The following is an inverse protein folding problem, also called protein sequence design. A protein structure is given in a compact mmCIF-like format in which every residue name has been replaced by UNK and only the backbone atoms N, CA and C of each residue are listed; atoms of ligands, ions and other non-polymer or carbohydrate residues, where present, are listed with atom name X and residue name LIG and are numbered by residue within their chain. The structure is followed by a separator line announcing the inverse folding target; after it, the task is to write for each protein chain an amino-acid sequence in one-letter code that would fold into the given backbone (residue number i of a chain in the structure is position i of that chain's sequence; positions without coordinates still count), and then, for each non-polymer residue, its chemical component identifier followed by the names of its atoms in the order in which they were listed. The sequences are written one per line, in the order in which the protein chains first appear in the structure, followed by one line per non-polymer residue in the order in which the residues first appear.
data_IF_731670928569
#
_entry.id   IF_731670928569
#
_cell.length_a   1.000
_cell.length_b   1.000
_cell.length_c   1.000
_cell.angle_alpha   90.00
_cell.angle_beta   90.00
_cell.angle_gamma   90.00
#
_symmetry.space_group_name_H-M   'P 1'
#
loop_
_entity.id
_entity.type
_entity.pdbx_description
1 polymer ?
#
# COMPACT_ATOMS: atom_id res chain seq x y z
N UNK A 1 7.45 49.28 5.84
CA UNK A 1 6.98 47.80 6.52
C UNK A 1 6.95 47.63 5.53
N UNK A 2 7.83 46.62 4.43
CA UNK A 2 8.02 45.84 3.57
C UNK A 2 7.54 44.00 3.59
N UNK A 3 7.00 44.04 2.80
CA UNK A 3 6.44 42.95 2.48
C UNK A 3 7.27 41.67 1.96
N UNK A 4 7.68 40.51 2.62
CA UNK A 4 8.43 39.79 1.55
C UNK A 4 7.63 38.98 0.60
N UNK A 5 8.30 39.59 -0.55
CA UNK A 5 8.04 38.28 -1.53
C UNK A 5 8.07 36.36 -1.27
N UNK A 6 7.05 36.12 -1.83
CA UNK A 6 7.74 34.33 -1.41
C UNK A 6 7.90 34.27 -2.87
N UNK A 7 8.81 33.88 -2.95
CA UNK A 7 8.96 33.09 -4.48
C UNK A 7 7.88 31.75 -4.58
N UNK A 8 6.70 31.31 -5.24
CA UNK A 8 6.35 30.21 -5.78
C UNK A 8 7.42 29.84 -6.82
N UNK A 9 8.16 28.68 -7.42
CA UNK A 9 8.58 28.27 -7.82
C UNK A 9 7.74 26.30 -8.35
N UNK A 10 6.94 27.23 -9.67
CA UNK A 10 5.91 26.16 -9.94
C UNK A 10 6.85 24.80 -10.71
N UNK A 11 6.90 24.10 -10.09
CA UNK A 11 7.68 22.80 -10.70
C UNK A 11 6.30 22.45 -11.62
N UNK A 12 6.25 21.98 -12.63
CA UNK A 12 5.81 20.96 -13.39
C UNK A 12 6.49 19.62 -13.44
N UNK A 13 6.12 19.08 -12.59
CA UNK A 13 6.71 17.57 -12.92
C UNK A 13 5.49 16.44 -13.19
N UNK A 14 6.21 15.73 -14.38
CA UNK A 14 5.30 14.87 -14.81
C UNK A 14 5.85 13.36 -13.76
N UNK A 15 5.19 13.60 -12.69
CA UNK A 15 5.39 11.97 -11.99
C UNK A 15 5.13 10.21 -12.72
N UNK A 16 5.90 9.71 -12.69
CA UNK A 16 5.65 8.24 -13.14
C UNK A 16 5.98 7.81 -12.06
N UNK A 17 4.43 7.09 -11.34
CA UNK A 17 4.31 5.60 -10.74
C UNK A 17 4.43 4.39 -11.48
N UNK A 18 5.52 3.78 -10.32
CA UNK A 18 5.98 2.75 -11.09
C UNK A 18 5.92 1.22 -9.77
N UNK A 19 5.14 0.46 -10.37
CA UNK A 19 5.15 -0.55 -8.88
C UNK A 19 6.22 -1.55 -9.20
N UNK A 20 7.02 -2.09 -8.58
CA UNK A 20 8.09 -3.45 -8.60
C UNK A 20 7.69 -4.64 -7.61
N UNK A 21 7.79 -5.28 -8.30
CA UNK A 21 7.52 -6.73 -7.60
C UNK A 21 8.92 -7.01 -6.34
N UNK A 22 7.94 -7.37 -5.33
CA UNK A 22 8.95 -7.38 -3.76
C UNK A 22 8.89 -8.60 -3.65
N UNK A 23 9.94 -9.19 -4.52
CA UNK A 23 11.08 -10.11 -3.99
C UNK A 23 11.89 -10.55 -2.98
N UNK A 24 10.59 -11.08 -1.90
CA UNK A 24 11.86 -11.58 -0.56
C UNK A 24 12.29 -12.48 -1.24
N UNK A 25 13.99 -12.27 -0.93
CA UNK A 25 14.43 -13.49 -0.28
C UNK A 25 14.60 -12.84 0.93
N UNK A 26 14.61 -14.35 2.00
CA UNK A 26 14.96 -14.64 2.97
C UNK A 26 16.10 -14.56 3.24
N UNK A 27 16.51 -14.18 4.20
CA UNK A 27 18.04 -14.66 5.22
C UNK A 27 17.54 -14.68 6.69
N UNK A 28 18.48 -15.64 6.86
CA UNK A 28 18.12 -16.20 8.60
C UNK A 28 18.35 -15.46 9.67
N UNK A 29 17.26 -16.08 10.67
CA UNK A 29 17.68 -15.78 12.51
C UNK A 29 18.82 -16.12 12.98
N UNK A 30 19.51 -15.28 14.12
CA UNK A 30 20.39 -16.02 15.33
C UNK A 30 19.49 -15.88 16.55
N UNK A 31 19.06 -16.92 16.80
CA UNK A 31 18.72 -17.07 18.13
C UNK A 31 19.46 -16.88 19.22
N UNK A 32 19.35 -16.94 20.81
CA UNK A 32 19.57 -16.27 21.47
C UNK A 32 20.78 -16.73 22.28
N UNK A 33 21.42 -15.95 23.25
CA UNK A 33 22.87 -16.50 23.71
C UNK A 33 22.53 -16.91 25.55
N UNK A 34 22.88 -18.32 25.61
CA UNK A 34 23.35 -18.63 26.99
C UNK A 34 24.77 -19.39 27.09
N UNK A 35 25.58 -19.24 28.06
CA UNK A 35 25.91 -19.80 28.88
C UNK A 35 27.75 -21.01 28.37
N UNK A 36 28.77 -19.81 28.93
CA UNK A 36 30.02 -20.96 29.15
C UNK A 36 30.32 -21.86 30.24
N UNK A 37 30.92 -22.96 30.22
CA UNK A 37 32.26 -23.02 30.61
C UNK A 37 33.17 -24.05 30.54
N UNK A 38 34.30 -23.74 30.08
CA UNK A 38 35.55 -24.24 30.20
C UNK A 38 36.52 -25.49 29.02
N UNK A 39 37.60 -24.95 28.69
CA UNK A 39 39.06 -25.35 28.57
C UNK A 39 39.24 -26.78 28.03
N UNK A 40 40.08 -26.58 26.98
CA UNK A 40 41.77 -27.27 26.58
C UNK A 40 42.37 -26.64 25.43
N UNK A 41 43.93 -26.21 25.46
CA UNK A 41 44.61 -25.96 25.30
C UNK A 41 45.41 -26.49 23.87
N UNK A 42 45.86 -25.57 23.00
CA UNK A 42 46.81 -25.64 22.05
C UNK A 42 47.24 -26.86 20.92
N UNK A 43 47.39 -27.28 19.62
CA UNK A 43 48.48 -26.63 18.97
C UNK A 43 48.52 -26.31 17.84
N UNK A 44 49.28 -25.77 17.37
CA UNK A 44 49.81 -25.16 15.66
C UNK A 44 50.49 -26.03 15.05
N UNK A 45 50.39 -25.57 13.58
CA UNK A 45 51.82 -25.94 12.85
C UNK A 45 51.53 -25.34 11.18
N UNK A 46 51.85 -24.51 11.27
CA UNK A 46 52.36 -24.28 9.57
C UNK A 46 53.68 -23.98 9.37
N UNK A 47 54.17 -24.75 8.36
CA UNK A 47 54.55 -23.54 7.09
C UNK A 47 54.35 -23.75 5.83
N UNK A 48 54.43 -23.10 4.59
CA UNK A 48 55.34 -22.46 4.12
C UNK A 48 55.07 -23.82 2.05
N UNK A 49 55.38 -22.49 1.06
CA UNK A 49 55.45 -21.83 0.67
C UNK A 49 55.43 -22.11 -0.93
N UNK A 50 54.99 -21.05 -2.08
CA UNK A 50 55.47 -21.47 -3.46
C UNK A 50 55.02 -20.13 -4.36
N UNK A 51 55.78 -19.45 -4.37
CA UNK A 51 55.30 -17.86 -5.09
C UNK A 51 55.45 -17.91 -6.36
N UNK A 52 55.05 -16.93 -7.20
CA UNK A 52 55.27 -16.11 -8.73
C UNK A 52 53.98 -16.66 -9.99
N UNK A 53 53.52 -15.37 -10.54
CA UNK A 53 54.11 -14.23 -10.48
C UNK A 53 53.76 -13.41 -12.34
N UNK A 54 52.94 -12.52 -11.95
CA UNK A 54 53.39 -11.35 -13.02
C UNK A 54 52.30 -11.60 -14.26
N UNK A 55 51.18 -10.15 -14.61
CA UNK A 55 51.31 -9.03 -14.40
C UNK A 55 50.41 -8.48 -15.25
N UNK A 56 49.93 -7.03 -15.25
CA UNK A 56 48.99 -6.17 -15.82
C UNK A 56 48.99 -6.17 -17.30
N UNK A 57 47.89 -5.34 -17.95
CA UNK A 57 47.07 -4.21 -17.92
C UNK A 57 46.31 -4.25 -18.59
N UNK A 58 44.87 -3.74 -18.56
CA UNK A 58 44.45 -2.46 -19.17
C UNK A 58 42.83 -1.78 -18.72
N UNK A 59 43.04 -0.42 -18.34
CA UNK A 59 41.64 0.02 -17.79
C UNK A 59 40.62 0.15 -18.98
N UNK A 60 39.14 0.26 -18.95
CA UNK A 60 38.50 1.84 -18.59
C UNK A 60 37.92 2.01 -17.80
N UNK A 61 38.27 3.38 -16.70
CA UNK A 61 37.78 4.53 -17.24
C UNK A 61 36.40 4.60 -17.27
N UNK A 62 35.76 4.35 -16.51
CA UNK A 62 34.31 4.42 -16.51
C UNK A 62 33.35 4.73 -14.99
N UNK A 63 33.96 5.76 -14.48
CA UNK A 63 32.94 6.43 -13.21
C UNK A 63 31.95 7.44 -13.99
N UNK A 64 31.10 5.91 -14.11
CA UNK A 64 29.91 6.57 -14.13
C UNK A 64 29.37 7.13 -12.73
N UNK A 65 29.19 8.50 -12.49
CA UNK A 65 28.37 8.59 -11.36
C UNK A 65 27.09 8.34 -11.32
N UNK A 66 26.96 6.72 -10.53
CA UNK A 66 25.70 6.56 -10.47
C UNK A 66 25.08 7.76 -9.63
N UNK A 67 23.98 8.72 -10.31
CA UNK A 67 23.39 9.28 -9.84
C UNK A 67 22.60 8.72 -8.46
N UNK A 68 22.51 8.56 -7.90
CA UNK A 68 22.10 7.92 -6.54
C UNK A 68 20.86 8.84 -6.65
N UNK A 69 19.81 8.18 -7.24
CA UNK A 69 18.18 8.49 -7.08
C UNK A 69 17.83 7.42 -5.81
N UNK A 70 16.98 8.25 -4.99
CA UNK A 70 17.16 7.22 -3.75
C UNK A 70 16.00 6.39 -4.44
N UNK A 71 15.84 5.27 -3.38
CA UNK A 71 15.30 3.82 -3.79
C UNK A 71 13.30 4.09 -3.34
N UNK A 72 13.13 3.40 -4.40
CA UNK A 72 11.71 3.32 -4.58
C UNK A 72 10.91 3.77 -3.50
N UNK A 73 9.78 4.63 -2.38
CA UNK A 73 9.57 4.16 -1.34
C UNK A 73 7.82 3.77 -1.50
N UNK A 74 7.74 2.59 -0.90
CA UNK A 74 6.06 2.23 -0.72
C UNK A 74 5.27 2.71 0.13
N UNK A 75 4.29 3.18 -0.24
CA UNK A 75 3.43 3.59 -0.11
C UNK A 75 1.54 3.17 -0.20
N UNK A 76 1.19 3.24 0.93
CA UNK A 76 -0.46 2.68 0.72
C UNK A 76 -1.28 3.48 0.56
N UNK A 77 -1.80 3.23 -0.77
CA UNK A 77 -3.36 4.39 -1.28
C UNK A 77 -4.18 3.33 -0.92
N UNK A 78 -5.55 4.07 -0.71
CA UNK A 78 -6.94 3.81 -0.10
C UNK A 78 -7.38 4.42 -1.69
N UNK A 79 -8.35 3.39 -1.88
CA UNK A 79 -9.21 3.69 -3.50
C UNK A 79 -10.64 2.96 -2.93
N UNK A 80 -11.65 3.72 -3.61
CA UNK A 80 -13.02 3.11 -3.22
C UNK A 80 -13.28 2.15 -4.17
N UNK A 81 -13.88 0.81 -3.53
CA UNK A 81 -14.24 -0.58 -4.23
C UNK A 81 -15.91 -0.68 -3.99
N UNK A 82 -16.78 -1.39 -4.68
CA UNK A 82 -17.89 -1.29 -4.28
C UNK A 82 -18.16 -2.96 -3.32
N UNK A 83 -18.96 -2.81 -2.31
CA UNK A 83 -19.26 -3.93 -1.27
C UNK A 83 -20.72 -4.01 -1.19
N UNK A 84 -21.39 -5.47 -0.73
CA UNK A 84 -22.54 -5.46 -0.68
C UNK A 84 -23.39 -4.44 0.54
N UNK A 85 -22.13 -3.74 1.27
CA UNK A 85 -22.44 -2.59 2.25
C UNK A 85 -22.04 -1.05 1.77
N UNK A 86 -22.14 -0.71 0.76
CA UNK A 86 -21.88 0.10 0.16
C UNK A 86 -20.37 0.08 -0.29
N UNK A 87 -20.06 1.05 -0.95
CA UNK A 87 -18.58 1.81 -1.36
C UNK A 87 -18.10 1.91 0.24
N UNK A 88 -16.61 1.26 -0.09
CA UNK A 88 -15.81 0.72 1.01
C UNK A 88 -14.19 1.40 0.68
N UNK A 89 -13.12 1.56 1.34
CA UNK A 89 -11.81 1.69 1.04
C UNK A 89 -11.14 0.40 0.81
N UNK A 90 -10.39 0.19 -0.01
CA UNK A 90 -9.30 -0.85 -0.65
C UNK A 90 -8.25 -0.28 -0.56
N UNK A 91 -7.12 -0.98 -0.18
CA UNK A 91 -5.69 -0.66 0.08
C UNK A 91 -5.21 -0.89 -0.93
N UNK A 92 -3.95 -0.41 -1.81
CA UNK A 92 -3.24 -0.83 -2.57
C UNK A 92 -1.86 -0.22 -2.22
N UNK A 93 -0.71 -1.22 -3.06
CA UNK A 93 0.97 -0.20 -2.30
C UNK A 93 1.59 -0.20 -3.81
N UNK A 94 2.09 1.13 -3.54
CA UNK A 94 2.36 1.87 -4.63
C UNK A 94 4.03 2.23 -4.81
N UNK A 95 4.69 2.72 -5.82
CA UNK A 95 6.11 3.28 -5.65
C UNK A 95 6.53 4.20 -5.91
N UNK A 96 6.97 5.39 -4.67
CA UNK A 96 7.60 6.58 -5.23
C UNK A 96 9.22 6.68 -6.05
N UNK A 97 9.22 6.89 -6.84
CA UNK A 97 11.05 7.44 -7.41
C UNK A 97 11.13 8.76 -7.28
N UNK A 98 12.05 9.30 -6.65
CA UNK A 98 12.35 10.94 -7.34
C UNK A 98 11.10 11.64 -6.84
N UNK A 99 10.38 11.44 -6.29
CA UNK A 99 9.37 12.36 -5.31
C UNK A 99 9.00 11.90 -3.78
N UNK A 100 8.45 13.21 -3.19
CA UNK A 100 7.96 12.93 -1.73
C UNK A 100 7.09 12.10 -1.73
N UNK A 101 7.02 11.01 -0.77
CA UNK A 101 5.85 9.83 -0.59
C UNK A 101 4.63 10.65 -0.56
N UNK A 102 4.59 11.87 0.35
CA UNK A 102 3.68 12.29 0.83
C UNK A 102 2.68 12.91 -0.05
N UNK A 103 3.73 13.48 -0.94
CA UNK A 103 3.12 14.48 -2.28
C UNK A 103 2.86 13.84 -3.54
N UNK A 104 3.44 12.04 -3.39
CA UNK A 104 2.88 11.02 -4.57
C UNK A 104 1.42 10.73 -3.66
N UNK A 105 1.43 9.89 -2.53
CA UNK A 105 0.63 9.96 -1.92
C UNK A 105 -1.31 10.70 -2.15
N UNK A 106 -0.82 11.84 -1.98
CA UNK A 106 -1.93 12.78 -2.21
C UNK A 106 -2.25 12.91 -3.91
N UNK A 107 -1.32 13.23 -4.55
CA UNK A 107 -1.04 12.21 -6.04
C UNK A 107 -2.11 11.41 -6.75
N UNK A 108 -2.05 10.59 -6.30
CA UNK A 108 -2.60 9.56 -6.12
C UNK A 108 -4.28 9.17 -5.54
N UNK A 109 -4.31 9.88 -4.77
CA UNK A 109 -5.72 9.92 -4.41
C UNK A 109 -6.50 11.02 -5.51
N UNK A 110 -6.12 12.26 -5.98
CA UNK A 110 -6.75 13.21 -6.76
C UNK A 110 -6.64 12.56 -8.24
N UNK A 111 -5.38 12.00 -8.50
CA UNK A 111 -5.36 11.58 -10.37
C UNK A 111 -4.84 10.46 -10.22
N UNK A 112 -4.41 8.88 -9.48
CA UNK A 112 -4.36 8.07 -9.34
C UNK A 112 -5.17 7.38 -10.59
N UNK A 113 -4.51 6.14 -11.14
CA UNK A 113 -5.03 4.94 -11.73
C UNK A 113 -5.10 3.81 -10.87
N UNK A 114 -5.79 3.11 -9.93
CA UNK A 114 -5.88 2.02 -9.24
C UNK A 114 -5.33 1.25 -10.45
N UNK A 115 -4.41 0.32 -9.91
CA UNK A 115 -4.12 -0.42 -10.78
C UNK A 115 -4.98 -2.04 -10.94
N UNK A 116 -6.14 -2.03 -9.79
CA UNK A 116 -7.62 -2.90 -9.74
C UNK A 116 -8.39 -2.21 -10.54
N UNK A 117 -8.85 -2.67 -11.30
CA UNK A 117 -9.90 -1.81 -12.05
C UNK A 117 -11.18 -2.15 -11.32
N UNK A 118 -11.45 -2.74 -10.53
CA UNK A 118 -12.45 -2.55 -9.52
C UNK A 118 -12.51 -1.30 -8.76
N UNK A 119 -11.24 -1.13 -8.50
CA UNK A 119 -11.08 0.21 -7.72
C UNK A 119 -10.73 1.48 -8.16
N UNK A 120 -11.93 2.16 -7.55
CA UNK A 120 -11.78 4.00 -8.33
C UNK A 120 -10.95 4.76 -7.40
N UNK A 121 -11.12 5.98 -7.89
CA UNK A 121 -10.88 7.88 -6.93
C UNK A 121 -12.53 8.17 -7.04
N UNK A 122 -12.96 8.86 -5.57
CA UNK A 122 -13.82 9.41 -5.73
C UNK A 122 -13.60 11.05 -5.77
N UNK A 123 -12.37 11.00 -5.40
CA UNK A 123 -11.72 12.60 -5.68
C UNK A 123 -12.33 12.99 -7.41
N UNK A 124 -12.58 14.56 -6.75
CA UNK A 124 -12.82 15.84 -8.00
C UNK A 124 -11.93 15.67 -8.76
N UNK A 125 -11.39 16.30 -10.31
CA UNK A 125 -10.49 16.35 -10.99
C UNK A 125 -9.51 17.30 -10.27
N UNK A 126 -8.58 17.30 -9.99
CA UNK A 126 -7.78 18.46 -9.85
C UNK A 126 -6.41 18.25 -8.96
N UNK A 127 -5.60 18.78 -8.15
CA UNK A 127 -4.86 18.73 -6.96
C UNK A 127 -4.36 19.50 -6.41
N UNK A 128 -3.96 19.21 -4.97
CA UNK A 128 -3.10 19.97 -3.90
C UNK A 128 -2.66 21.00 -4.24
N UNK A 129 -2.77 22.50 -3.60
CA UNK A 129 -0.98 23.23 -4.37
C UNK A 129 0.37 22.75 -3.41
N UNK A 130 -0.06 21.94 -2.19
CA UNK A 130 1.38 21.52 -1.46
C UNK A 130 0.55 20.59 -0.38
N UNK A 131 1.52 19.65 -0.02
CA UNK A 131 0.89 18.82 0.79
C UNK A 131 2.15 18.61 1.97
N UNK A 132 2.03 18.75 3.17
CA UNK A 132 3.87 18.90 3.82
C UNK A 132 3.21 17.91 5.56
N UNK A 133 4.14 17.84 6.21
CA UNK A 133 4.22 17.65 7.93
C UNK A 133 4.70 18.68 8.24
N UNK A 134 3.63 19.21 8.65
CA UNK A 134 4.41 20.73 9.76
C UNK A 134 3.26 20.52 11.17
N UNK A 135 3.83 20.68 11.90
CA UNK A 135 3.30 21.06 13.71
C UNK A 135 2.73 19.81 14.52
N UNK A 136 3.32 18.59 14.01
CA UNK A 136 2.42 17.34 14.14
C UNK A 136 1.13 17.11 13.66
N UNK A 137 1.05 17.51 12.52
CA UNK A 137 -0.49 17.26 11.38
C UNK A 137 0.77 17.55 10.35
N UNK A 138 -0.54 16.67 9.31
CA UNK A 138 -0.53 16.48 8.03
C UNK A 138 -0.87 17.83 7.36
N UNK A 139 -0.55 19.02 6.88
CA UNK A 139 -1.14 20.08 6.43
C UNK A 139 -1.45 19.83 4.50
N UNK A 140 -2.14 20.28 4.51
CA UNK A 140 -2.66 20.09 2.64
C UNK A 140 -3.12 21.69 2.24
N UNK A 141 -2.69 22.16 1.34
CA UNK A 141 -3.36 23.40 0.72
C UNK A 141 -4.37 22.72 -0.23
N UNK A 142 -5.50 23.45 -0.43
CA UNK A 142 -6.24 23.18 -1.71
C UNK A 142 -6.21 24.61 -2.49
N UNK A 143 -5.92 24.22 -3.86
CA UNK A 143 -5.51 24.81 -4.38
C UNK A 143 -6.96 25.82 -5.16
N UNK A 144 -8.60 24.50 -5.57
CA UNK A 144 -9.62 25.16 -6.14
C UNK A 144 -10.35 25.40 -4.66
N UNK A 145 -11.47 26.56 -4.64
CA UNK A 145 -12.16 26.68 -3.48
C UNK A 145 -13.04 25.63 -3.58
N UNK A 146 -13.60 24.94 -5.37
CA UNK A 146 -14.77 24.63 -5.47
C UNK A 146 -14.79 23.40 -4.26
N UNK A 147 -12.91 22.57 -3.88
CA UNK A 147 -13.65 21.42 -2.79
C UNK A 147 -13.67 21.61 -1.52
N UNK A 148 -14.28 23.06 -0.98
CA UNK A 148 -14.58 23.25 -0.21
C UNK A 148 -15.67 22.69 0.42
N UNK A 149 -16.58 22.70 -1.06
CA UNK A 149 -18.10 22.47 -0.99
C UNK A 149 -17.63 20.86 -1.55
N UNK A 150 -19.33 19.98 -1.59
CA UNK A 150 -18.79 18.52 -1.82
C UNK A 150 -18.83 18.39 -3.63
N UNK A 151 -19.42 19.34 -4.30
CA UNK A 151 -19.68 19.73 -5.72
C UNK A 151 -21.12 18.56 -5.52
N UNK A 152 -21.06 17.41 -6.66
CA UNK A 152 -21.93 16.58 -7.32
C UNK A 152 -22.35 15.20 -5.95
N UNK A 153 -21.01 15.07 -5.37
CA UNK A 153 -21.01 13.77 -4.39
C UNK A 153 -21.84 14.12 -3.34
N UNK A 154 -22.37 12.79 -2.93
CA UNK A 154 -23.45 12.79 -1.82
C UNK A 154 -22.72 13.15 -0.92
N UNK A 155 -23.42 12.99 0.46
CA UNK A 155 -23.01 13.12 1.43
C UNK A 155 -21.92 12.19 2.43
N UNK A 156 -22.58 10.85 1.67
CA UNK A 156 -21.61 9.44 2.27
C UNK A 156 -20.41 9.35 1.00
N UNK A 157 -20.92 9.91 0.00
CA UNK A 157 -19.44 9.58 -1.52
C UNK A 157 -18.66 10.95 -0.82
N UNK A 158 -18.74 11.76 -0.17
CA UNK A 158 -18.00 13.26 0.27
C UNK A 158 -16.89 12.59 1.15
N UNK A 159 -17.57 11.81 2.33
CA UNK A 159 -17.40 11.31 3.55
C UNK A 159 -16.48 10.43 3.50
N UNK A 160 -16.64 9.51 2.35
CA UNK A 160 -15.43 8.58 2.30
C UNK A 160 -14.34 8.83 1.27
N UNK A 161 -14.60 9.94 0.17
CA UNK A 161 -13.39 10.16 -0.23
C UNK A 161 -12.50 11.08 0.53
N UNK A 162 -13.06 12.07 1.68
CA UNK A 162 -12.14 12.48 2.90
C UNK A 162 -11.69 11.54 3.53
N UNK A 163 -12.01 10.46 3.93
CA UNK A 163 -11.24 9.12 4.19
C UNK A 163 -10.48 8.60 3.26
N UNK A 164 -10.43 8.74 2.17
CA UNK A 164 -9.52 8.10 0.96
C UNK A 164 -8.52 8.85 1.01
N UNK A 165 -8.18 10.57 1.70
CA UNK A 165 -7.41 11.21 1.62
C UNK A 165 -6.58 10.73 2.84
N UNK A 166 -7.33 10.69 3.90
CA UNK A 166 -7.05 10.78 4.87
C UNK A 166 -5.90 9.66 5.48
N UNK A 167 -6.65 8.31 5.25
CA UNK A 167 -5.97 7.16 5.47
C UNK A 167 -4.65 6.94 4.67
N UNK A 168 -5.10 7.88 3.12
CA UNK A 168 -3.87 7.35 2.39
C UNK A 168 -2.58 8.53 2.80
N UNK A 169 -2.80 9.45 2.98
CA UNK A 169 -1.72 10.45 3.76
C UNK A 169 -1.00 9.99 5.16
N UNK A 170 -2.11 9.36 5.93
CA UNK A 170 -1.82 8.98 7.49
C UNK A 170 -0.92 7.46 7.06
N UNK A 171 -0.68 6.80 6.07
CA UNK A 171 -0.42 5.74 5.93
C UNK A 171 1.38 5.91 5.07
N UNK A 172 0.98 7.20 4.14
CA UNK A 172 2.45 7.47 4.09
C UNK A 172 2.97 8.00 5.20
N UNK A 173 2.79 8.90 5.91
CA UNK A 173 3.86 9.20 7.11
C UNK A 173 4.06 7.85 8.11
N UNK A 174 2.92 6.80 7.84
CA UNK A 174 2.98 5.76 8.61
C UNK A 174 2.72 5.90 10.44
N UNK A 175 2.06 7.34 10.75
CA UNK A 175 1.42 7.70 11.68
C UNK A 175 0.14 8.43 11.43
N UNK A 176 -1.25 8.30 12.56
CA UNK A 176 -1.98 8.71 12.50
C UNK A 176 -2.49 10.27 12.91
N UNK A 177 -1.22 10.85 12.38
CA UNK A 177 -1.81 12.73 12.88
C UNK A 177 -2.74 13.13 12.13
N UNK A 178 -3.11 14.37 12.51
CA UNK A 178 -4.76 14.77 12.03
C UNK A 178 -4.03 15.38 10.65
N UNK A 179 -4.94 15.38 9.78
CA UNK A 179 -5.07 15.99 8.17
C UNK A 179 -5.97 17.57 8.27
N UNK A 180 -5.05 18.40 8.21
CA UNK A 180 -5.26 19.83 8.38
C UNK A 180 -5.41 20.36 7.10
N UNK A 181 -6.36 20.91 6.86
CA UNK A 181 -6.63 21.76 5.40
C UNK A 181 -6.90 22.98 5.49
N UNK A 182 -5.65 23.83 4.55
CA UNK A 182 -5.66 24.89 4.21
C UNK A 182 -6.18 25.48 2.93
N UNK A 183 -7.11 26.72 2.42
CA UNK A 183 -6.85 27.43 1.37
C UNK A 183 -6.52 28.83 1.71
N UNK A 184 -6.26 29.53 0.69
CA UNK A 184 -5.11 30.74 0.16
C UNK A 184 -4.51 30.77 1.61
N UNK A 185 -3.45 30.11 1.83
CA UNK A 185 -2.94 30.16 3.33
C UNK A 185 -3.70 30.48 4.71
N UNK A 186 -5.02 29.88 4.75
CA UNK A 186 -5.77 30.09 6.04
C UNK A 186 -6.51 28.75 6.21
N UNK A 187 -6.79 28.65 7.30
CA UNK A 187 -7.61 27.11 8.07
C UNK A 187 -9.14 27.31 6.89
N UNK A 188 -9.33 25.58 6.18
CA UNK A 188 -10.22 25.52 5.10
C UNK A 188 -11.58 25.33 6.76
N UNK A 189 -12.34 25.68 6.32
CA UNK A 189 -13.46 25.30 7.50
C UNK A 189 -14.07 23.68 7.15
N UNK A 190 -13.86 23.02 5.67
CA UNK A 190 -14.46 22.17 5.20
C UNK A 190 -14.00 21.84 4.24
N UNK A 191 -13.49 20.42 3.74
CA UNK A 191 -13.18 19.81 2.34
C UNK A 191 -14.32 18.87 2.00
N UNK A 192 -14.38 18.71 0.69
CA UNK A 192 -15.64 18.47 0.25
C UNK A 192 -17.11 18.37 0.76
N UNK A 193 -17.22 19.58 1.66
CA UNK A 193 -18.35 19.47 2.84
C UNK A 193 -18.46 19.17 3.61
N UNK A 194 -17.06 18.40 3.91
CA UNK A 194 -17.45 17.49 5.27
C UNK A 194 -16.48 18.67 6.02
N UNK A 195 -16.63 18.88 7.43
CA UNK A 195 -15.68 19.57 8.40
C UNK A 195 -14.70 19.11 9.11
N UNK A 196 -13.44 20.15 8.66
CA UNK A 196 -12.58 20.07 8.98
C UNK A 196 -11.95 20.62 10.17
N UNK A 197 -12.43 21.09 11.22
CA UNK A 197 -12.65 21.09 12.90
C UNK A 197 -10.91 21.82 12.85
N UNK A 198 -10.21 20.92 14.05
CA UNK A 198 -9.02 21.02 14.30
C UNK A 198 -8.29 19.81 13.73
N UNK A 199 -8.92 19.26 12.52
CA UNK A 199 -7.89 18.31 11.98
C UNK A 199 -8.40 17.16 11.82
N UNK A 200 -9.19 16.70 10.03
CA UNK A 200 -9.37 15.44 9.95
C UNK A 200 -9.06 14.01 10.46
N UNK A 201 -9.03 13.41 10.74
CA UNK A 201 -9.15 11.92 11.25
C UNK A 201 -9.56 11.13 10.50
N UNK A 202 -8.67 9.24 10.46
CA UNK A 202 -9.27 8.52 10.42
C UNK A 202 -10.63 8.16 11.11
N UNK A 203 -11.43 7.45 10.46
CA UNK A 203 -12.61 6.82 10.89
C UNK A 203 -12.50 5.42 11.48
N UNK A 204 -12.73 4.87 12.27
CA UNK A 204 -13.03 3.24 12.41
C UNK A 204 -13.23 2.50 11.05
N UNK A 205 -11.74 1.97 11.45
CA UNK A 205 -11.81 0.52 10.09
C UNK A 205 -12.34 -0.01 9.28
N UNK A 206 -13.62 -0.49 10.33
CA UNK A 206 -14.62 -1.38 10.07
C UNK A 206 -15.79 -0.41 9.37
N UNK A 207 -16.04 1.26 9.72
CA UNK A 207 -16.97 1.71 9.11
C UNK A 207 -16.74 2.29 7.84
N UNK A 208 -15.41 2.10 7.47
CA UNK A 208 -15.16 2.65 6.24
C UNK A 208 -13.92 1.79 4.89
N UNK A 209 -13.39 0.91 5.36
CA UNK A 209 -12.23 -0.01 4.65
C UNK A 209 -12.95 -1.53 4.42
N UNK A 210 -13.40 -1.83 3.73
CA UNK A 210 -13.52 -3.19 3.24
C UNK A 210 -13.25 -4.01 3.82
N UNK A 211 -14.33 -4.53 4.54
CA UNK A 211 -13.97 -5.78 5.78
C UNK A 211 -12.83 -7.20 5.34
N UNK A 212 -12.50 -7.40 4.18
CA UNK A 212 -11.42 -8.11 3.19
C UNK A 212 -10.71 -7.19 2.31
N UNK A 213 -9.01 -7.30 1.73
CA UNK A 213 -8.10 -6.88 1.14
C UNK A 213 -7.36 -8.01 1.12
N UNK A 214 -6.57 -8.10 -0.10
CA UNK A 214 -5.80 -8.75 -0.49
C UNK A 214 -4.50 -7.70 -0.79
N UNK A 215 -3.45 -8.18 -0.19
CA UNK A 215 -2.05 -7.27 -0.46
C UNK A 215 -1.29 -7.61 -0.97
N UNK A 216 -1.29 -9.47 -1.27
CA UNK A 216 -0.51 -10.35 -2.12
C UNK A 216 -0.84 -11.13 -2.89
N UNK A 217 -0.69 -11.96 -3.87
CA UNK A 217 -0.29 -11.07 -5.21
C UNK A 217 -1.07 -9.78 -5.24
N UNK A 218 -0.58 -8.53 -5.85
CA UNK A 218 -1.10 -7.69 -6.63
C UNK A 218 -1.54 -7.62 -7.58
N UNK A 219 -2.61 -6.96 -8.40
CA UNK A 219 -3.36 -6.68 -9.27
C UNK A 219 -2.51 -7.34 -10.62
N UNK A 220 -2.58 -8.50 -11.68
CA UNK A 220 -1.76 -8.38 -12.72
C UNK A 220 -0.17 -9.59 -12.61
N UNK A 221 -0.14 -9.80 -11.27
CA UNK A 221 0.78 -10.13 -10.90
C UNK A 221 0.64 -11.80 -11.43
N UNK A 222 2.56 -12.32 -12.28
CA UNK A 222 2.60 -13.33 -12.60
C UNK A 222 3.44 -13.90 -11.21
N UNK A 223 2.73 -15.00 -11.35
CA UNK A 223 2.90 -16.55 -10.22
C UNK A 223 3.54 -17.88 -10.58
N UNK A 224 4.02 -18.56 -9.73
CA UNK A 224 4.33 -19.85 -10.38
C UNK A 224 4.67 -20.74 -9.22
N UNK A 225 4.08 -21.97 -8.82
CA UNK A 225 4.76 -23.17 -7.89
C UNK A 225 3.48 -22.45 -6.43
N UNK A 226 4.35 -22.42 -5.59
CA UNK A 226 3.30 -22.09 -4.27
C UNK A 226 3.59 -20.49 -4.07
N UNK A 227 2.41 -20.19 -3.83
CA UNK A 227 2.43 -18.71 -3.63
C UNK A 227 2.13 -18.34 -2.01
N UNK A 228 3.01 -17.53 -1.05
CA UNK A 228 2.10 -16.45 -0.17
C UNK A 228 1.02 -15.64 -0.84
N UNK A 229 -0.15 -15.70 -0.36
CA UNK A 229 -1.36 -14.31 0.07
C UNK A 229 -1.19 -13.81 1.28
N UNK A 230 -1.45 -12.74 1.17
CA UNK A 230 -1.51 -11.97 2.14
C UNK A 230 -2.29 -10.48 2.26
N UNK A 231 -2.62 -10.53 2.96
CA UNK A 231 -3.92 -9.42 3.54
C UNK A 231 -4.39 -8.67 4.14
N UNK A 232 -5.51 -8.05 4.83
CA UNK A 232 -6.46 -7.81 5.48
C UNK A 232 -7.75 -7.61 6.14
N UNK A 233 -8.33 -8.42 6.88
CA UNK A 233 -9.90 -9.14 7.27
C UNK A 233 -10.05 -8.78 8.67
N UNK A 234 -11.31 -8.62 8.55
CA UNK A 234 -12.28 -8.07 10.10
C UNK A 234 -13.26 -9.44 9.52
N UNK A 235 -13.75 -10.78 9.70
CA UNK A 235 -14.39 -11.99 9.01
C UNK A 235 -14.68 -12.35 10.07
N UNK A 236 -16.25 -12.92 10.44
CA UNK A 236 -16.11 -13.81 11.88
C UNK A 236 -15.40 -14.85 11.86
N UNK A 237 -15.08 -14.79 13.33
CA UNK A 237 -14.21 -16.37 13.67
C UNK A 237 -13.24 -16.45 13.13
N UNK A 238 -12.40 -15.10 12.53
CA UNK A 238 -11.03 -14.80 11.88
C UNK A 238 -10.88 -15.72 10.44
N UNK A 239 -11.90 -16.64 10.21
CA UNK A 239 -12.15 -17.34 8.88
C UNK A 239 -12.19 -16.52 7.82
N UNK A 240 -11.19 -16.48 6.66
CA UNK A 240 -10.99 -15.52 5.46
C UNK A 240 -11.18 -16.63 4.30
N UNK A 241 -11.92 -17.37 3.90
CA UNK A 241 -12.45 -17.99 2.81
C UNK A 241 -11.86 -17.30 1.65
N UNK A 242 -10.52 -18.20 0.75
CA UNK A 242 -10.17 -17.88 -0.72
C UNK A 242 -10.64 -18.74 -1.67
N UNK A 243 -10.51 -18.46 -2.78
CA UNK A 243 -10.89 -19.06 -4.33
C UNK A 243 -9.75 -18.93 -5.06
N UNK A 244 -9.69 -19.66 -6.12
CA UNK A 244 -9.15 -19.07 -7.39
C UNK A 244 -10.52 -19.84 -8.60
N UNK A 245 -10.39 -18.78 -9.47
CA UNK A 245 -11.20 -19.44 -10.26
C UNK A 245 -10.37 -19.28 -11.93
N UNK A 246 -10.37 -19.90 -12.79
CA UNK A 246 -10.06 -19.93 -14.01
C UNK A 246 -10.47 -18.98 -15.02
N UNK A 247 -10.09 -18.66 -16.15
CA UNK A 247 -10.97 -17.45 -17.38
C UNK A 247 -12.22 -17.98 -17.32
N UNK A 248 -12.77 -18.93 -17.25
CA UNK A 248 -14.51 -18.97 -17.46
C UNK A 248 -15.46 -19.13 -16.20
N UNK A 249 -14.56 -18.52 -14.75
CA UNK A 249 -15.25 -18.11 -13.26
C UNK A 249 -15.57 -19.27 -12.93
N UNK A 250 -14.56 -20.37 -13.15
CA UNK A 250 -15.05 -22.19 -12.40
C UNK A 250 -14.03 -22.07 -11.72
N UNK A 251 -14.28 -22.65 -10.24
CA UNK A 251 -13.48 -22.56 -9.13
C UNK A 251 -12.65 -23.88 -9.38
N UNK A 252 -11.58 -23.68 -8.98
CA UNK A 252 -10.44 -24.88 -9.18
C UNK A 252 -9.60 -24.88 -8.05
N UNK A 253 -9.88 -24.00 -7.03
CA UNK A 253 -9.03 -24.06 -6.12
C UNK A 253 -9.51 -23.45 -4.97
N UNK A 254 -10.09 -23.75 -3.68
CA UNK A 254 -10.72 -23.35 -2.57
C UNK A 254 -9.54 -23.30 -1.65
N UNK A 255 -9.58 -23.07 -0.27
CA UNK A 255 -9.41 -23.03 1.35
C UNK A 255 -9.97 -21.77 2.10
N UNK A 256 -9.10 -21.56 2.88
CA UNK A 256 -9.26 -20.91 4.06
C UNK A 256 -8.44 -20.27 4.71
N UNK A 257 -8.00 -19.14 5.18
CA UNK A 257 -6.98 -18.29 6.11
C UNK A 257 -7.43 -18.15 7.47
N UNK A 258 -6.40 -18.08 8.40
CA UNK A 258 -7.22 -17.24 9.76
C UNK A 258 -6.14 -15.89 9.77
N UNK A 259 -7.45 -15.32 10.08
CA UNK A 259 -6.71 -13.53 10.41
C UNK A 259 -5.92 -13.58 12.02
N UNK A 260 -5.20 -13.04 12.05
CA UNK A 260 -4.57 -12.98 13.86
C UNK A 260 -6.21 -12.32 14.79
N UNK A 261 -7.02 -11.91 14.18
CA UNK A 261 -8.23 -11.26 14.77
C UNK A 261 -9.53 -10.74 13.99
N UNK A 262 -10.59 -10.03 14.60
CA UNK A 262 -11.70 -10.06 13.73
C UNK A 262 -12.85 -8.88 14.65
N UNK A 263 -12.65 -8.46 15.33
CA UNK A 263 -13.51 -7.24 16.18
C UNK A 263 -13.52 -6.07 16.29
N UNK A 264 -12.64 -5.48 15.93
CA UNK A 264 -12.55 -4.17 16.41
C UNK A 264 -11.50 -3.47 14.99
N UNK A 265 -10.97 -3.76 14.57
CA UNK A 265 -10.12 -3.34 13.05
C UNK A 265 -9.81 -4.62 12.37
N UNK A 266 -9.36 -4.52 11.37
CA UNK A 266 -8.96 -5.33 10.25
C UNK A 266 -7.82 -5.65 10.82
N UNK A 267 -7.36 -7.04 10.89
CA UNK A 267 -5.96 -7.74 11.52
C UNK A 267 -5.32 -8.65 10.16
N UNK A 268 -4.07 -8.36 10.12
CA UNK A 268 -3.60 -9.66 8.79
C UNK A 268 -3.88 -10.40 8.73
N UNK A 269 -3.89 -11.52 7.74
CA UNK A 269 -4.27 -12.89 7.03
C UNK A 269 -3.25 -13.09 6.32
N UNK A 270 -2.52 -14.80 6.56
CA UNK A 270 -1.65 -15.05 5.58
C UNK A 270 -1.90 -16.83 4.80
N UNK A 271 -2.03 -16.87 4.06
CA UNK A 271 -1.99 -18.04 3.52
C UNK A 271 -0.61 -18.76 2.57
N UNK A 272 -0.44 -19.88 2.32
CA UNK A 272 0.30 -20.48 1.13
C UNK A 272 -0.93 -21.27 0.52
N UNK A 273 -0.77 -21.03 -0.48
CA UNK A 273 -1.56 -21.53 -2.21
C UNK A 273 -0.30 -22.39 -3.03
N UNK A 274 -0.72 -23.25 -3.32
CA UNK A 274 -0.07 -24.30 -4.33
C UNK A 274 -0.91 -24.54 -5.37
N UNK A 275 -0.42 -24.06 -6.47
CA UNK A 275 -0.68 -23.29 -7.76
C UNK A 275 -0.12 -24.88 -9.29
N UNK A 276 0.93 -25.68 -8.23
CA UNK A 276 1.58 -26.24 -8.92
C UNK A 276 1.04 -27.64 -9.94
N UNK A 277 -0.40 -27.87 -9.93
CA UNK A 277 -1.15 -28.65 -10.19
C UNK A 277 -1.97 -27.67 -11.09
N UNK A 278 -2.18 -26.32 -11.08
CA UNK A 278 -2.93 -25.32 -12.18
C UNK A 278 -2.09 -25.54 -13.41
N UNK A 279 -2.92 -25.50 -14.38
CA UNK A 279 -1.94 -25.43 -15.76
C UNK A 279 -1.71 -23.80 -15.75
N UNK A 280 -0.48 -23.21 -16.81
CA UNK A 280 -0.42 -22.32 -17.10
C UNK A 280 -1.49 -21.30 -17.65
N UNK A 281 -1.76 -20.12 -17.11
CA UNK A 281 -2.68 -19.56 -17.68
C UNK A 281 -2.84 -18.15 -17.15
N UNK A 282 -4.50 -17.45 -17.36
CA UNK A 282 -5.10 -16.51 -16.69
C UNK A 282 -6.03 -16.72 -15.11
N UNK A 283 -6.02 -16.48 -14.21
CA UNK A 283 -7.07 -16.92 -12.96
C UNK A 283 -7.13 -15.68 -11.90
N UNK A 284 -8.26 -15.80 -11.33
CA UNK A 284 -8.37 -14.93 -10.07
C UNK A 284 -8.40 -15.50 -9.12
N UNK A 285 -7.24 -15.02 -8.55
CA UNK A 285 -8.19 -15.03 -6.50
C UNK A 285 -8.58 -14.32 -5.78
N UNK A 286 -9.79 -14.91 -5.19
CA UNK A 286 -10.66 -13.85 -5.02
C UNK A 286 -10.51 -14.52 -3.15
N UNK A 287 -10.91 -13.38 -2.06
CA UNK A 287 -11.37 -13.16 -0.61
C UNK A 287 -12.16 -13.09 -0.35
N UNK A 288 -12.48 -13.79 0.19
CA UNK A 288 -13.95 -12.99 1.30
C UNK A 288 -14.08 -12.90 2.71
N UNK A 289 -15.03 -12.28 2.56
CA UNK A 289 -15.24 -12.67 4.65
C UNK A 289 -16.34 -13.83 4.64
N UNK A 290 -16.16 -14.70 5.78
CA UNK A 290 -17.23 -15.57 6.13
C UNK A 290 -18.37 -14.96 6.24
N UNK A 291 -19.31 -15.60 5.49
CA UNK A 291 -20.78 -15.65 5.11
C UNK A 291 -21.81 -16.74 5.89
N UNK A 292 -21.91 -16.44 8.04
CA UNK A 292 -22.95 -17.64 8.59
C UNK A 292 -24.08 -17.35 8.08
N UNK A 293 -24.54 -16.64 7.49
CA UNK A 293 -26.30 -16.30 7.63
C UNK A 293 -26.50 -17.30 5.96
N UNK A 294 -25.13 -17.69 5.22
CA UNK A 294 -25.89 -18.30 4.07
C UNK A 294 -26.45 -17.69 2.93
N UNK A 295 -26.19 -16.67 2.45
CA UNK A 295 -27.01 -15.50 1.51
C UNK A 295 -28.12 -15.14 1.87
N UNK A 296 -28.59 -15.12 3.24
CA UNK A 296 -29.65 -14.62 3.50
C UNK A 296 -29.29 -12.54 4.01
N UNK A 297 -27.86 -12.30 3.95
CA UNK A 297 -27.84 -10.74 4.17
C UNK A 297 -27.49 -10.43 2.81
N UNK A 298 -26.32 -9.43 2.48
CA UNK A 298 -25.73 -8.80 1.47
C UNK A 298 -25.00 -9.59 0.75
N UNK A 299 -24.54 -10.64 1.03
CA UNK A 299 -23.62 -11.46 1.17
C UNK A 299 -21.92 -11.10 1.88
N UNK A 300 -20.79 -11.83 1.15
CA UNK A 300 -19.94 -11.35 1.78
C UNK A 300 -19.07 -10.17 1.12
N UNK A 301 -18.28 -9.61 1.65
CA UNK A 301 -17.47 -8.90 1.49
C UNK A 301 -15.66 -9.47 0.67
N UNK A 302 -15.72 -9.01 -0.81
CA UNK A 302 -14.95 -9.79 -1.06
C UNK A 302 -13.80 -8.55 -1.82
N UNK A 303 -12.82 -9.16 -2.31
CA UNK A 303 -11.85 -8.50 -2.59
C UNK A 303 -11.14 -9.73 -3.49
N UNK A 304 -10.57 -9.15 -4.65
CA UNK A 304 -10.52 -9.87 -6.48
C UNK A 304 -8.94 -9.34 -6.56
N UNK A 305 -8.04 -10.50 -7.34
CA UNK A 305 -6.69 -10.25 -7.84
C UNK A 305 -6.43 -11.08 -8.87
N UNK A 306 -6.67 -10.49 -10.29
CA UNK A 306 -6.24 -11.18 -11.57
C UNK A 306 -4.36 -11.45 -11.53
N UNK A 307 -4.61 -13.03 -11.76
CA UNK A 307 -2.70 -13.83 -11.81
C UNK A 307 -2.90 -14.09 -12.76
N UNK A 308 -1.39 -14.18 -13.35
CA UNK A 308 -1.02 -15.07 -14.33
C UNK A 308 -0.28 -16.33 -13.94
N UNK A 309 -0.31 -17.46 -13.57
CA UNK A 309 0.22 -18.68 -13.56
C UNK A 309 1.35 -18.85 -14.50
N UNK A 310 2.26 -18.98 -14.40
CA UNK A 310 3.48 -19.99 -15.43
C UNK A 310 4.38 -21.21 -15.20
#
# INVERSE_FOLDING_TARGET
MSTPLRRTATAVVAATLSLGLLAACGDDDPAPTAGDPTTATSDASDPTDGSDGSDATDTPSGSATATDSPAPKVIPVYYVGDTPGGDRLFREFTQSAGVDPLVAAAAAVTAGDPVDPDYRTSWPSGRFASVEEAGGAIVVEVEDEDWLGRGDLDRAQARLAVQQLVYTLQGAVGDRLPVKVEYDGKPAPTLLGVPVGAGLKAAPQLDVLALVNITEPAEGTVVSGTITATGRASSFEATVPWSIEDSTGKEVLEGFATAEGWTDKLYPWETQIDLSDLAPGAYTLIARTDDPSNGEGGGPTEDTKRITIE
#
